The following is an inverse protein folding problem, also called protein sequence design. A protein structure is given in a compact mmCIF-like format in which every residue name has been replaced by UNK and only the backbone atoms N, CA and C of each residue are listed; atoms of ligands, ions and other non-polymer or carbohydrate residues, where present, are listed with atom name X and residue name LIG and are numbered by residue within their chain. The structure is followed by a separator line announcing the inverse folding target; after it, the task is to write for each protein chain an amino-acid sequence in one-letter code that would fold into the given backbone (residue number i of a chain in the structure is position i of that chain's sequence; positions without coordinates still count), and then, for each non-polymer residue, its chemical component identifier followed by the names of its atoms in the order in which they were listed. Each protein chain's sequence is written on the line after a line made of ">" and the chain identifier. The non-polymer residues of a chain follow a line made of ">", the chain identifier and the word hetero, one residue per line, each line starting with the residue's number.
data_IF_861572701124
#
_entry.id   IF_861572701124
#
_cell.length_a   1.000
_cell.length_b   1.000
_cell.length_c   1.000
_cell.angle_alpha   90.00
_cell.angle_beta   90.00
_cell.angle_gamma   90.00
#
_symmetry.space_group_name_H-M   'P 1'
#
loop_
_entity.id
_entity.type
_entity.pdbx_description
1 polymer ?
#
# COMPACT_ATOMS: atom_id res chain seq x y z
N UNK A 1 -0.23 -17.04 -12.96
CA UNK A 1 0.32 -16.36 -11.72
C UNK A 1 1.45 -16.16 -12.08
N UNK A 2 2.11 -14.77 -11.66
CA UNK A 2 3.35 -14.81 -11.95
C UNK A 2 4.59 -15.62 -11.63
N UNK A 3 5.66 -16.30 -12.18
CA UNK A 3 6.64 -16.70 -11.68
C UNK A 3 7.55 -16.30 -10.74
N UNK A 4 8.28 -16.77 -10.03
CA UNK A 4 8.99 -16.27 -8.88
C UNK A 4 10.38 -16.31 -9.94
N UNK A 5 11.11 -15.42 -9.76
CA UNK A 5 12.53 -14.72 -10.58
C UNK A 5 13.41 -16.30 -10.30
N UNK A 6 13.42 -16.27 -8.79
CA UNK A 6 13.96 -18.01 -8.51
C UNK A 6 13.33 -18.96 -7.27
N UNK A 7 13.21 -19.80 -7.94
CA UNK A 7 12.62 -21.01 -7.35
C UNK A 7 13.29 -21.80 -6.65
N UNK A 8 14.00 -21.66 -6.64
CA UNK A 8 15.36 -22.50 -5.38
C UNK A 8 15.94 -22.08 -4.51
N UNK A 9 15.16 -22.66 -3.15
CA UNK A 9 14.99 -21.78 -2.10
C UNK A 9 14.14 -21.17 -1.70
N UNK A 10 13.18 -20.99 -2.63
CA UNK A 10 12.17 -20.08 -2.41
C UNK A 10 10.95 -20.87 -1.62
N UNK A 11 10.36 -20.25 -0.25
CA UNK A 11 9.04 -20.78 -0.13
C UNK A 11 7.65 -19.75 -0.55
N UNK A 12 6.56 -19.84 -1.34
CA UNK A 12 5.79 -19.30 -1.56
C UNK A 12 4.53 -19.11 -1.08
N UNK A 13 3.80 -17.99 -1.17
CA UNK A 13 2.83 -17.41 -0.49
C UNK A 13 2.05 -18.15 -1.18
N UNK A 14 1.23 -19.28 -0.37
CA UNK A 14 0.03 -20.30 -0.92
C UNK A 14 -1.44 -19.41 -0.82
N UNK A 15 -1.51 -18.28 -0.58
CA UNK A 15 -2.87 -17.24 -0.60
C UNK A 15 -2.74 -15.91 -0.35
N UNK A 16 -3.66 -15.63 -0.69
CA UNK A 16 -4.35 -13.99 -1.23
C UNK A 16 -3.42 -13.35 -2.11
N UNK A 17 -3.56 -12.20 -2.35
CA UNK A 17 -3.23 -11.16 -3.29
C UNK A 17 -1.72 -11.70 -3.23
N UNK A 18 -0.68 -12.33 -3.13
CA UNK A 18 0.76 -12.33 -3.06
C UNK A 18 0.53 -14.11 -3.39
N UNK A 19 -0.16 -14.95 -3.63
CA UNK A 19 -0.22 -16.04 -3.89
C UNK A 19 0.65 -16.87 -5.12
N UNK A 20 1.59 -17.31 -4.84
CA UNK A 20 2.30 -17.86 -5.45
C UNK A 20 4.48 -17.15 -6.03
N UNK A 21 4.19 -15.53 -5.07
CA UNK A 21 5.27 -15.20 -5.17
C UNK A 21 6.55 -15.50 -3.96
N UNK A 22 7.18 -15.36 -4.04
CA UNK A 22 8.31 -15.94 -2.87
C UNK A 22 8.10 -14.77 -1.18
N UNK A 23 7.50 -15.71 -0.46
CA UNK A 23 7.05 -15.77 0.64
C UNK A 23 8.12 -15.30 1.05
N UNK A 24 9.84 -15.71 1.27
CA UNK A 24 10.78 -16.06 1.63
C UNK A 24 12.13 -16.88 1.38
N UNK A 25 12.87 -16.23 1.05
CA UNK A 25 14.80 -17.22 0.21
C UNK A 25 15.15 -17.64 1.73
N UNK A 26 14.65 -17.87 2.96
CA UNK A 26 15.18 -18.71 3.98
C UNK A 26 15.15 -18.02 5.50
N UNK A 27 15.36 -16.67 5.33
CA UNK A 27 15.70 -16.14 6.64
C UNK A 27 14.99 -14.65 6.40
N UNK A 28 13.34 -14.17 6.42
CA UNK A 28 12.42 -12.82 6.39
C UNK A 28 13.30 -11.80 7.27
N UNK A 29 13.87 -12.00 8.34
CA UNK A 29 14.88 -11.02 9.46
C UNK A 29 16.12 -10.65 8.49
N UNK A 30 16.99 -11.70 7.95
CA UNK A 30 18.20 -11.24 7.34
C UNK A 30 17.73 -11.02 5.81
N UNK A 31 16.79 -11.07 5.70
CA UNK A 31 16.44 -10.38 3.98
C UNK A 31 15.51 -8.94 4.51
N UNK A 32 14.92 -8.69 5.16
CA UNK A 32 14.49 -6.88 5.71
C UNK A 32 16.17 -6.48 5.91
N UNK A 33 17.03 -7.00 6.53
CA UNK A 33 18.59 -6.34 6.62
C UNK A 33 19.18 -6.09 5.54
N UNK A 34 18.77 -6.70 4.16
CA UNK A 34 19.42 -6.69 3.62
C UNK A 34 18.76 -5.30 2.22
N UNK A 35 17.50 -5.76 2.25
CA UNK A 35 16.77 -5.09 1.45
C UNK A 35 17.25 -3.30 2.24
N UNK A 36 17.21 -3.36 3.86
CA UNK A 36 17.35 -1.44 4.04
C UNK A 36 18.83 -1.38 3.89
N UNK A 37 19.72 -2.37 3.85
CA UNK A 37 21.31 -2.03 3.34
C UNK A 37 21.71 -1.90 1.47
N UNK A 38 20.28 -1.60 1.16
CA UNK A 38 20.18 -1.16 -0.62
C UNK A 38 20.83 -2.95 -1.09
N UNK A 39 20.96 -3.96 -0.84
CA UNK A 39 21.45 -5.02 -1.32
C UNK A 39 20.84 -6.43 -1.35
N UNK A 40 19.57 -6.17 -1.36
CA UNK A 40 18.04 -7.33 -2.33
C UNK A 40 17.13 -6.49 -2.92
N UNK A 41 16.30 -6.89 -3.72
CA UNK A 41 15.24 -6.58 -4.56
C UNK A 41 13.89 -7.49 -3.95
N UNK A 42 12.73 -6.77 -3.79
CA UNK A 42 11.88 -8.12 -3.90
C UNK A 42 10.93 -8.34 -5.22
N UNK A 43 10.69 -9.45 -5.67
CA UNK A 43 10.07 -9.44 -6.76
C UNK A 43 9.00 -9.31 -6.64
N UNK A 44 7.94 -8.17 -7.37
CA UNK A 44 6.74 -7.85 -7.19
C UNK A 44 5.99 -8.31 -8.62
N UNK A 45 6.38 -9.35 -9.05
CA UNK A 45 5.97 -9.75 -9.75
C UNK A 45 4.26 -10.10 -10.26
N UNK A 46 3.65 -9.89 -8.96
CA UNK A 46 1.89 -9.62 -8.77
C UNK A 46 1.43 -8.65 -9.46
N UNK A 47 2.24 -7.36 -8.71
CA UNK A 47 1.91 -6.41 -9.20
C UNK A 47 1.66 -5.97 -11.58
N UNK A 48 0.44 -5.46 -11.25
CA UNK A 48 0.23 -4.94 -12.51
C UNK A 48 0.61 -3.65 -12.71
N UNK A 49 0.95 -3.41 -14.42
CA UNK A 49 1.32 -2.54 -14.67
C UNK A 49 0.06 -1.74 -15.96
N UNK A 50 -0.44 -0.72 -15.74
CA UNK A 50 -1.40 -0.10 -17.03
C UNK A 50 -0.54 1.00 -17.73
N UNK A 51 -0.84 1.21 -19.14
CA UNK A 51 0.00 2.29 -19.53
C UNK A 51 -1.05 3.21 -19.91
N UNK A 52 -1.25 4.74 -19.83
CA UNK A 52 -1.99 4.96 -19.96
C UNK A 52 -1.23 6.40 -20.99
N UNK A 53 -1.94 6.72 -22.54
CA UNK A 53 -0.71 7.33 -23.15
C UNK A 53 -1.84 7.70 -24.21
N UNK A 54 -1.27 9.34 -24.86
CA UNK A 54 -2.09 9.97 -25.59
C UNK A 54 -1.75 11.41 -25.55
N UNK A 55 -2.39 12.11 -26.45
CA UNK A 55 -2.16 13.99 -26.60
C UNK A 55 -2.90 14.66 -24.96
N UNK A 56 -3.88 13.66 -24.47
CA UNK A 56 -4.48 13.98 -23.49
C UNK A 56 -4.52 13.48 -22.71
N UNK A 57 -3.89 12.44 -22.03
CA UNK A 57 -3.60 11.65 -21.00
C UNK A 57 -3.14 12.07 -19.64
N UNK A 58 -2.47 12.67 -19.07
CA UNK A 58 -2.01 13.64 -18.03
C UNK A 58 -2.99 14.27 -17.60
N UNK A 59 -3.96 15.63 -18.66
CA UNK A 59 -4.71 16.13 -18.29
C UNK A 59 -6.24 15.24 -17.90
N UNK A 60 -6.21 14.39 -18.64
CA UNK A 60 -7.17 13.76 -18.38
C UNK A 60 -7.31 12.91 -17.33
N UNK A 61 -6.10 12.15 -16.69
CA UNK A 61 -5.94 11.15 -15.47
C UNK A 61 -5.92 12.82 -14.31
N UNK A 62 -5.65 13.56 -14.86
CA UNK A 62 -5.76 14.78 -13.50
C UNK A 62 -7.49 15.45 -13.56
N UNK A 63 -7.78 14.89 -14.27
CA UNK A 63 -9.92 14.88 -13.89
C UNK A 63 -10.93 14.02 -13.61
N UNK A 64 -10.11 12.82 -13.82
CA UNK A 64 -11.00 11.77 -13.61
C UNK A 64 -10.50 10.96 -12.29
N UNK A 65 -9.25 11.90 -11.40
CA UNK A 65 -8.41 10.62 -10.72
C UNK A 65 -8.71 12.06 -9.70
N UNK A 66 -8.26 11.85 -8.15
CA UNK A 66 -7.91 12.59 -6.89
C UNK A 66 -6.65 12.78 -6.82
N UNK A 67 -5.73 13.25 -7.74
CA UNK A 67 -4.27 13.77 -8.29
C UNK A 67 -4.17 14.97 -9.42
N UNK A 68 -3.06 15.32 -9.23
CA UNK A 68 -2.71 16.09 -10.24
C UNK A 68 -1.33 16.19 -10.70
N UNK A 69 -1.78 15.28 -12.03
CA UNK A 69 -0.44 14.90 -13.51
C UNK A 69 -0.25 15.81 -14.48
N UNK A 70 -0.82 16.40 -14.93
CA UNK A 70 -1.18 17.88 -15.96
C UNK A 70 0.34 18.79 -15.22
N UNK A 71 1.45 19.08 -15.81
CA UNK A 71 2.69 20.42 -15.77
C UNK A 71 3.55 19.50 -14.87
N UNK A 72 3.56 18.37 -13.98
CA UNK A 72 4.29 17.52 -13.80
C UNK A 72 5.52 17.11 -14.94
N UNK A 73 6.95 17.37 -14.25
CA UNK A 73 8.07 16.53 -14.88
C UNK A 73 8.15 14.93 -14.84
N UNK A 74 8.39 14.60 -16.82
CA UNK A 74 8.71 13.27 -16.66
C UNK A 74 9.79 12.60 -15.83
N UNK A 75 9.50 11.42 -15.55
CA UNK A 75 10.31 10.77 -14.53
C UNK A 75 9.51 11.12 -13.11
N UNK A 76 8.79 11.85 -12.71
CA UNK A 76 8.08 12.16 -11.17
C UNK A 76 7.30 10.90 -10.81
N UNK A 77 6.67 11.00 -9.90
CA UNK A 77 6.06 9.70 -9.10
C UNK A 77 4.62 10.76 -8.43
N UNK A 78 3.67 10.06 -8.45
CA UNK A 78 3.00 10.35 -7.94
C UNK A 78 1.55 9.62 -7.53
N UNK A 79 1.07 9.72 -6.43
CA UNK A 79 -0.22 8.17 -6.23
C UNK A 79 -1.53 8.66 -6.12
N UNK A 80 -2.46 8.48 -6.64
CA UNK A 80 -3.77 8.62 -7.16
C UNK A 80 -4.60 7.59 -6.59
N UNK A 81 -5.90 8.37 -6.56
CA UNK A 81 -7.12 7.24 -6.03
C UNK A 81 -8.39 7.63 -7.58
N UNK A 82 -9.13 6.49 -7.34
CA UNK A 82 -10.21 7.09 -7.76
C UNK A 82 -11.74 7.50 -6.57
N UNK A 83 -12.47 7.63 -6.56
CA UNK A 83 -13.11 7.78 -5.15
C UNK A 83 -14.89 7.38 -6.02
N UNK A 84 -15.77 6.56 -5.15
CA UNK A 84 -16.66 6.81 -5.74
C UNK A 84 -17.58 8.25 -5.18
N UNK A 85 -18.77 7.98 -5.82
CA UNK A 85 -19.71 9.52 -5.44
C UNK A 85 -19.88 9.87 -4.18
N UNK A 86 -19.89 9.15 -3.12
CA UNK A 86 -19.60 8.60 -1.60
C UNK A 86 -18.54 9.45 -0.94
N UNK A 87 -17.40 9.19 -1.80
CA UNK A 87 -16.10 9.66 -1.56
C UNK A 87 -15.08 8.81 -0.60
N UNK A 88 -16.07 7.39 -0.90
CA UNK A 88 -14.94 5.90 -0.48
C UNK A 88 -14.06 5.94 -1.45
N UNK A 89 -12.90 5.29 -0.96
CA UNK A 89 -11.89 4.60 -2.28
C UNK A 89 -12.37 3.39 -3.00
N UNK A 90 -12.67 3.79 -3.99
CA UNK A 90 -12.60 2.75 -5.26
C UNK A 90 -11.31 1.86 -5.59
N UNK A 91 -10.15 2.92 -6.14
CA UNK A 91 -9.11 2.27 -6.73
C UNK A 91 -7.70 3.38 -6.46
N UNK A 92 -6.66 2.59 -6.04
CA UNK A 92 -5.84 3.22 -5.62
C UNK A 92 -4.41 2.86 -7.13
N UNK A 93 -3.76 3.90 -7.31
CA UNK A 93 -2.38 3.65 -8.27
C UNK A 93 -1.28 4.29 -7.42
N UNK A 94 0.04 3.81 -7.72
CA UNK A 94 1.31 4.28 -7.87
C UNK A 94 1.53 4.86 -9.38
N UNK A 95 1.94 6.08 -9.96
CA UNK A 95 1.45 6.38 -11.23
C UNK A 95 3.36 7.00 -11.32
N UNK A 96 4.03 6.99 -12.63
CA UNK A 96 4.99 7.12 -13.73
C UNK A 96 4.88 8.30 -14.72
N UNK A 97 5.22 9.66 -14.39
CA UNK A 97 5.25 10.47 -15.90
C UNK A 97 6.66 9.63 -16.42
N UNK A 98 6.31 9.16 -17.79
CA UNK A 98 7.07 8.45 -18.45
C UNK A 98 7.93 9.21 -19.54
N UNK A 99 6.21 9.93 -20.06
CA UNK A 99 6.38 10.87 -21.00
C UNK A 99 5.37 12.39 -20.84
N UNK A 100 5.88 13.41 -22.05
CA UNK A 100 4.53 14.27 -21.88
C UNK A 100 3.91 13.94 -22.04
N UNK A 101 2.91 12.75 -22.48
CA UNK A 101 1.80 12.20 -23.29
C UNK A 101 1.58 10.75 -22.75
N UNK A 102 2.60 10.68 -21.62
CA UNK A 102 2.55 9.21 -20.85
C UNK A 102 2.73 8.87 -19.78
N UNK A 103 2.11 7.93 -18.89
CA UNK A 103 2.48 7.20 -17.37
C UNK A 103 2.03 5.89 -17.00
N UNK A 104 3.00 5.39 -16.72
CA UNK A 104 2.86 4.01 -16.39
C UNK A 104 1.70 4.10 -14.51
N UNK A 105 0.72 3.40 -14.55
CA UNK A 105 0.42 3.11 -13.20
C UNK A 105 0.49 2.03 -12.81
N UNK A 106 0.94 1.61 -11.39
CA UNK A 106 1.44 0.41 -10.89
C UNK A 106 0.43 -0.15 -9.79
N UNK A 107 0.04 -1.09 -9.59
CA UNK A 107 -1.34 -1.40 -9.23
C UNK A 107 -0.59 -2.89 -8.52
N UNK A 108 -1.61 -3.17 -7.50
CA UNK A 108 -1.95 -4.39 -6.88
C UNK A 108 -2.09 -5.02 -7.81
N UNK A 109 -2.48 -6.59 -7.32
CA UNK A 109 -2.57 -7.82 -7.95
C UNK A 109 -4.27 -7.40 -7.92
N UNK A 110 -5.10 -7.81 -9.22
CA UNK A 110 -6.35 -7.90 -9.52
C UNK A 110 -6.99 -6.12 -9.82
N UNK A 111 -6.09 -5.25 -9.33
CA UNK A 111 -6.75 -3.90 -9.37
C UNK A 111 -6.44 -3.35 -10.34
N UNK A 112 -6.02 -3.37 -11.86
CA UNK A 112 -6.24 -3.06 -13.24
C UNK A 112 -7.13 -3.34 -14.12
N UNK A 113 -7.46 -4.27 -13.74
CA UNK A 113 -8.95 -4.60 -14.80
C UNK A 113 -9.93 -3.77 -14.28
N UNK A 114 -10.67 -3.83 -12.81
CA UNK A 114 -11.17 -2.58 -12.54
C UNK A 114 -11.29 -1.42 -12.32
N UNK A 115 -9.74 -0.93 -12.08
CA UNK A 115 -9.70 0.30 -12.91
C UNK A 115 -9.60 0.61 -14.53
N UNK A 116 -8.65 0.32 -15.31
CA UNK A 116 -9.18 -0.01 -16.88
C UNK A 116 -10.48 0.40 -17.19
N UNK A 117 -11.53 -0.97 -16.80
CA UNK A 117 -12.88 -0.69 -16.72
C UNK A 117 -13.19 1.07 -16.16
N UNK A 118 -13.12 1.51 -15.19
CA UNK A 118 -13.78 2.49 -14.82
C UNK A 118 -13.15 3.53 -16.12
N UNK A 119 -11.40 3.62 -15.79
CA UNK A 119 -11.13 4.79 -16.79
C UNK A 119 -11.67 4.63 -18.59
N UNK A 120 -12.27 3.48 -18.77
CA UNK A 120 -12.79 3.04 -20.04
C UNK A 120 -13.90 3.71 -20.36
N UNK A 121 -15.06 3.85 -19.30
CA UNK A 121 -15.83 4.51 -18.88
C UNK A 121 -16.03 5.88 -19.36
N UNK A 122 -14.79 6.35 -18.74
CA UNK A 122 -14.40 8.13 -18.59
C UNK A 122 -14.06 8.64 -19.76
N UNK A 123 -13.32 7.57 -20.71
CA UNK A 123 -12.80 8.26 -22.04
C UNK A 123 -13.51 9.23 -23.03
N UNK A 124 -14.45 9.10 -22.99
CA UNK A 124 -15.50 10.15 -24.00
C UNK A 124 -14.92 10.49 -25.10
N UNK A 125 -14.65 11.67 -25.45
CA UNK A 125 -13.82 12.05 -26.52
C UNK A 125 -12.51 12.61 -26.29
N UNK A 126 -11.72 11.89 -25.30
CA UNK A 126 -10.02 12.50 -24.74
C UNK A 126 -9.70 11.12 -25.78
N UNK A 127 -8.38 11.92 -26.15
CA UNK A 127 -7.47 11.15 -27.01
C UNK A 127 -6.54 10.66 -26.01
N UNK A 128 -7.14 9.25 -25.50
CA UNK A 128 -6.37 8.16 -24.21
C UNK A 128 -5.86 6.83 -25.12
N UNK A 129 -4.92 6.23 -25.16
CA UNK A 129 -4.98 4.73 -24.85
C UNK A 129 -4.93 4.13 -23.57
N UNK A 130 -5.01 2.99 -23.30
CA UNK A 130 -4.63 1.86 -22.62
C UNK A 130 -4.56 0.69 -22.59
N UNK A 131 -3.43 0.20 -22.55
CA UNK A 131 -2.44 -0.76 -22.45
C UNK A 131 -1.90 -1.61 -21.46
N UNK A 132 -2.85 -2.91 -21.27
CA UNK A 132 -1.82 -3.63 -20.20
C UNK A 132 -0.25 -4.00 -20.55
N UNK A 133 0.78 -3.70 -19.79
CA UNK A 133 1.90 -3.92 -19.75
C UNK A 133 2.12 -5.06 -19.19
N UNK A 134 1.97 -6.79 -19.83
CA UNK A 134 2.42 -7.82 -19.35
C UNK A 134 3.80 -8.08 -19.65
N UNK A 135 4.11 -7.75 -20.41
CA UNK A 135 5.85 -7.45 -20.51
C UNK A 135 6.41 -6.75 -19.76
N UNK A 136 5.66 -6.26 -18.62
CA UNK A 136 6.86 -5.48 -17.61
C UNK A 136 6.41 -6.33 -16.28
N UNK A 137 7.80 -6.01 -15.65
CA UNK A 137 7.75 -6.63 -14.12
C UNK A 137 8.13 -5.48 -12.89
N UNK A 138 7.90 -5.24 -11.84
CA UNK A 138 7.85 -4.77 -10.95
C UNK A 138 8.94 -5.25 -9.43
N UNK A 139 9.76 -4.72 -9.32
CA UNK A 139 10.66 -4.80 -8.25
C UNK A 139 10.87 -3.72 -6.89
N UNK A 140 10.71 -4.47 -6.13
CA UNK A 140 11.11 -3.53 -5.14
C UNK A 140 12.24 -3.13 -3.90
N UNK A 141 12.32 -2.36 -3.77
CA UNK A 141 13.86 -1.95 -2.75
C UNK A 141 14.27 -0.30 -2.12
N UNK A 142 14.74 -0.41 -1.31
CA UNK A 142 15.18 0.74 -0.99
C UNK A 142 16.22 1.99 -2.09
N UNK A 143 16.69 1.02 -2.78
CA UNK A 143 16.90 1.87 -3.89
C UNK A 143 16.25 1.40 -5.60
N UNK A 144 16.79 2.02 -6.78
CA UNK A 144 16.45 1.66 -8.06
C UNK A 144 17.02 0.17 -8.52
N UNK A 145 16.47 -0.83 -9.07
CA UNK A 145 17.06 -1.75 -9.49
C UNK A 145 18.02 -1.59 -10.04
N UNK A 146 18.53 -1.47 -10.57
CA UNK A 146 20.16 -0.92 -11.42
C UNK A 146 20.88 -0.68 -10.59
N UNK A 147 21.02 -0.22 -9.39
CA UNK A 147 22.13 0.23 -8.47
C UNK A 147 22.35 -1.70 -7.77
N UNK A 148 21.86 -2.61 -7.64
CA UNK A 148 21.85 -3.70 -7.18
C UNK A 148 22.29 -4.45 -8.22
N UNK A 149 21.41 -4.67 -9.82
CA UNK A 149 21.64 -5.09 -10.79
C UNK A 149 21.71 -4.43 -11.83
N UNK A 150 23.29 -3.62 -12.49
CA UNK A 150 23.39 -2.39 -13.71
C UNK A 150 22.69 -3.20 -14.75
N UNK A 151 22.52 -4.46 -14.92
CA UNK A 151 21.68 -4.95 -16.08
C UNK A 151 20.47 -4.95 -16.41
N UNK A 152 19.54 -4.54 -15.28
CA UNK A 152 18.53 -3.65 -15.27
C UNK A 152 18.37 -2.63 -15.70
N UNK A 153 17.65 -2.20 -17.11
CA UNK A 153 17.08 -1.08 -17.46
C UNK A 153 15.97 -1.12 -17.21
N UNK A 154 15.54 0.07 -16.32
CA UNK A 154 13.98 0.37 -15.93
C UNK A 154 13.33 1.60 -16.42
N UNK A 155 12.38 0.76 -17.33
CA UNK A 155 11.55 1.40 -18.12
C UNK A 155 10.70 2.63 -17.64
N UNK A 156 10.84 2.58 -16.07
CA UNK A 156 10.23 3.96 -15.29
C UNK A 156 10.30 3.28 -13.51
N UNK A 157 10.77 4.17 -12.53
CA UNK A 157 11.05 4.05 -11.49
C UNK A 157 10.42 5.17 -10.44
N UNK A 158 9.18 4.10 -10.07
CA UNK A 158 8.58 5.04 -8.52
C UNK A 158 9.62 5.13 -7.40
N UNK A 159 9.09 6.61 -7.53
CA UNK A 159 9.84 7.17 -6.01
C UNK A 159 9.18 7.06 -5.00
N UNK A 160 9.30 6.20 -3.75
CA UNK A 160 8.15 7.03 -2.73
C UNK A 160 8.13 7.95 -1.41
N UNK A 161 7.73 8.81 -1.66
CA UNK A 161 8.37 10.35 -0.90
C UNK A 161 7.71 10.22 0.30
N UNK A 162 7.09 8.74 0.61
CA UNK A 162 6.70 8.56 1.83
C UNK A 162 7.09 8.43 3.30
N UNK A 163 7.12 9.55 4.35
CA UNK A 163 5.69 9.92 4.39
C UNK A 163 5.25 11.32 4.28
N UNK A 164 5.97 11.81 3.78
CA UNK A 164 6.05 13.45 2.97
C UNK A 164 4.64 13.45 2.76
N UNK A 165 4.48 15.01 2.95
CA UNK A 165 2.91 15.36 2.35
C UNK A 165 3.41 15.92 1.13
N UNK A 166 2.02 15.23 -0.06
CA UNK A 166 2.58 15.48 -1.17
C UNK A 166 1.95 16.77 -1.36
N UNK A 167 1.98 17.82 -2.65
CA UNK A 167 1.36 19.08 -2.84
C UNK A 167 -0.04 18.87 -2.91
N UNK A 168 -0.78 19.86 -2.18
CA UNK A 168 -2.45 19.82 -1.97
C UNK A 168 -2.96 18.28 -0.66
N UNK A 169 -1.90 17.63 -0.49
CA UNK A 169 -2.03 16.35 0.67
C UNK A 169 -2.39 17.12 2.14
N UNK A 170 -3.37 16.24 2.96
CA UNK A 170 -3.04 16.90 4.11
C UNK A 170 -3.06 15.44 5.01
N UNK A 171 -1.81 15.49 5.69
CA UNK A 171 -1.36 14.48 7.00
C UNK A 171 -2.85 14.25 8.11
N UNK A 172 -3.05 13.10 8.26
CA UNK A 172 -3.79 12.71 9.43
C UNK A 172 -3.85 12.22 10.59
N UNK A 173 -2.32 11.79 10.43
CA UNK A 173 -1.48 11.36 11.65
C UNK A 173 0.11 11.80 11.59
N UNK A 174 0.73 11.22 12.51
CA UNK A 174 2.46 11.42 12.44
C UNK A 174 2.71 11.00 12.01
N UNK A 175 4.13 10.93 11.42
CA UNK A 175 5.12 10.37 10.60
C UNK A 175 5.22 9.53 11.27
N UNK A 176 5.71 8.05 10.34
CA UNK A 176 6.27 6.72 11.51
C UNK A 176 7.92 7.20 11.72
N UNK A 177 8.43 6.21 13.07
CA UNK A 177 9.68 6.81 13.30
C UNK A 177 10.73 5.79 12.03
N UNK A 178 11.79 6.55 11.77
CA UNK A 178 12.72 5.70 10.77
C UNK A 178 12.01 5.17 9.57
N UNK A 179 11.40 6.24 9.09
CA UNK A 179 10.63 5.64 7.45
C UNK A 179 11.66 5.08 6.68
N UNK A 180 11.35 4.21 6.13
CA UNK A 180 11.98 3.67 4.59
C UNK A 180 11.80 3.93 3.28
N UNK A 181 12.82 5.04 2.89
CA UNK A 181 12.03 5.31 1.17
C UNK A 181 12.37 4.09 0.75
N UNK A 182 10.92 3.68 0.17
CA UNK A 182 11.03 2.90 -1.14
C UNK A 182 11.01 3.31 -2.43
N UNK A 183 11.55 2.40 -3.71
CA UNK A 183 11.61 2.13 -4.83
C UNK A 183 10.90 1.02 -5.62
N UNK A 184 10.06 1.61 -6.59
CA UNK A 184 9.47 0.60 -7.51
C UNK A 184 10.06 0.28 -9.01
N UNK A 185 10.64 -0.30 -9.28
CA UNK A 185 11.38 -0.32 -10.63
C UNK A 185 10.47 -0.72 -11.33
N UNK A 186 9.99 -0.55 -12.69
CA UNK A 186 9.61 -1.13 -13.77
C UNK A 186 10.46 -1.42 -14.93
N UNK A 187 11.07 -2.81 -15.19
CA UNK A 187 11.39 -3.38 -15.62
C UNK A 187 11.08 -4.38 -17.08
N UNK A 188 11.63 -4.91 -17.91
CA UNK A 188 11.31 -5.99 -18.86
C UNK A 188 11.37 -7.00 -18.23
N UNK A 189 10.17 -7.97 -17.93
CA UNK A 189 10.15 -9.24 -17.80
C UNK A 189 11.06 -10.07 -18.46
N UNK A 190 10.95 -10.42 -19.40
CA UNK A 190 11.67 -11.36 -20.07
C UNK A 190 13.84 -11.14 -19.30
N UNK A 191 14.11 -9.93 -20.11
CA UNK A 191 14.99 -9.95 -19.87
C UNK A 191 15.07 -9.56 -18.20
N UNK A 192 14.29 -9.67 -17.09
CA UNK A 192 15.17 -9.39 -15.41
C UNK A 192 14.63 -11.27 -15.57
N UNK A 193 14.04 -12.34 -16.16
CA UNK A 193 14.07 -13.57 -16.31
C UNK A 193 15.35 -14.22 -16.71
N UNK A 194 16.06 -13.30 -18.03
CA UNK A 194 16.93 -14.17 -18.39
C UNK A 194 18.49 -13.85 -17.36
N UNK A 195 18.30 -13.51 -16.43
CA UNK A 195 19.38 -12.84 -15.61
C UNK A 195 19.74 -13.87 -14.41
N UNK A 196 20.99 -14.53 -13.93
CA UNK A 196 21.07 -15.64 -13.18
C UNK A 196 21.30 -14.57 -11.78
N UNK A 197 20.32 -15.26 -11.12
CA UNK A 197 19.55 -14.64 -9.54
C UNK A 197 20.41 -15.66 -8.41
N UNK A 198 20.32 -14.90 -7.23
CA UNK A 198 21.16 -15.69 -5.97
C UNK A 198 20.37 -15.07 -5.56
N UNK A 199 20.20 -16.23 -4.17
CA UNK A 199 18.84 -15.79 -3.30
C UNK A 199 19.27 -14.86 -2.43
N UNK A 200 21.02 -14.75 -2.04
CA UNK A 200 21.39 -12.99 -1.23
C UNK A 200 20.71 -11.98 -1.92
N UNK A 201 20.70 -12.04 -3.02
CA UNK A 201 19.90 -10.66 -3.92
C UNK A 201 18.90 -10.46 -4.10
N UNK A 202 17.79 -11.24 -3.59
CA UNK A 202 16.41 -11.14 -3.18
C UNK A 202 15.91 -11.35 -1.74
N UNK A 203 14.86 -10.82 -1.91
CA UNK A 203 13.89 -10.61 -0.18
C UNK A 203 12.32 -11.06 -0.92
N UNK A 204 11.78 -11.43 -0.03
CA UNK A 204 10.19 -12.17 -0.21
C UNK A 204 9.36 -11.02 0.49
N UNK A 205 7.71 -11.69 0.06
CA UNK A 205 6.84 -10.66 0.70
C UNK A 205 6.60 -10.24 2.13
N UNK A 206 7.49 -11.37 3.03
CA UNK A 206 7.21 -11.36 4.75
C UNK A 206 8.39 -10.08 4.77
N UNK A 207 9.62 -9.67 4.16
CA UNK A 207 10.72 -8.69 4.77
C UNK A 207 9.87 -7.23 3.96
N UNK A 208 9.21 -7.49 3.03
CA UNK A 208 8.45 -6.33 2.71
C UNK A 208 7.24 -5.50 3.30
N UNK A 209 6.47 -6.36 3.40
CA UNK A 209 5.40 -6.34 4.05
C UNK A 209 6.00 -5.98 5.07
N UNK A 210 6.91 -6.46 6.54
CA UNK A 210 6.92 -6.08 7.72
C UNK A 210 7.43 -4.33 7.43
N UNK A 211 8.29 -4.07 6.50
CA UNK A 211 8.72 -2.83 6.46
C UNK A 211 7.67 -1.82 5.95
N UNK A 212 6.46 -2.50 5.22
CA UNK A 212 5.48 -1.21 4.84
C UNK A 212 4.58 -0.99 6.03
N UNK A 213 4.73 -2.42 7.01
CA UNK A 213 3.41 -2.07 8.23
C UNK A 213 4.12 -1.36 9.06
N UNK A 214 5.66 -1.45 9.57
CA UNK A 214 6.41 -0.05 10.17
C UNK A 214 5.81 1.04 9.74
N UNK A 215 5.96 1.22 8.17
CA UNK A 215 6.31 2.35 7.86
C UNK A 215 4.61 2.97 7.65
N UNK A 216 3.90 2.53 8.02
CA UNK A 216 2.19 2.60 8.18
C UNK A 216 1.76 3.08 6.83
N UNK A 217 2.11 2.20 5.89
CA UNK A 217 1.74 2.74 4.55
C UNK A 217 0.42 1.45 4.32
N UNK A 218 -0.25 2.19 3.93
CA UNK A 218 -1.28 1.52 3.61
C UNK A 218 -1.50 0.69 1.58
N UNK A 219 -2.14 -0.68 2.13
CA UNK A 219 -1.91 -1.30 0.71
C UNK A 219 -3.66 -1.51 0.20
N UNK A 220 -3.75 -1.27 -1.32
CA UNK A 220 -5.51 -1.29 -1.95
C UNK A 220 -5.95 -2.72 -1.41
N UNK A 221 -5.45 -3.72 -1.48
CA UNK A 221 -5.62 -5.05 -1.57
C UNK A 221 -5.57 -5.82 0.19
N UNK A 222 -5.49 -4.49 1.56
CA UNK A 222 -5.34 -4.77 2.64
C UNK A 222 -6.27 -4.52 3.13
N UNK A 223 -5.71 -2.93 3.15
CA UNK A 223 -6.52 -1.83 4.31
C UNK A 223 -7.72 -1.31 3.66
N UNK A 224 -8.18 -1.48 2.30
CA UNK A 224 -9.17 -0.97 1.84
C UNK A 224 -10.41 -1.79 1.61
N UNK A 225 -11.62 -1.27 2.04
CA UNK A 225 -12.66 -2.13 1.52
C UNK A 225 -14.07 -1.33 1.26
N UNK A 226 -15.19 -1.95 1.01
CA UNK A 226 -16.20 -1.02 0.39
C UNK A 226 -16.58 0.32 1.00
N UNK A 227 -16.46 0.08 2.37
CA UNK A 227 -17.02 1.77 3.63
C UNK A 227 -15.83 2.68 3.80
N UNK A 228 -14.02 2.09 3.04
CA UNK A 228 -13.14 2.72 3.46
C UNK A 228 -13.54 4.57 3.00
N UNK A 229 -13.16 5.33 3.39
CA UNK A 229 -12.46 6.44 2.93
C UNK A 229 -11.17 6.84 3.20
N UNK A 230 -10.97 8.09 2.66
CA UNK A 230 -9.16 8.39 2.04
C UNK A 230 -8.58 8.50 3.74
N UNK A 231 -9.66 9.49 4.41
CA UNK A 231 -9.12 10.01 5.91
C UNK A 231 -9.07 9.10 6.60
N UNK A 232 -9.65 7.70 6.94
CA UNK A 232 -9.16 6.32 7.68
C UNK A 232 -8.03 5.56 7.70
N UNK A 233 -7.29 6.02 6.56
CA UNK A 233 -6.04 5.24 6.37
C UNK A 233 -4.96 6.37 6.04
N UNK A 234 -5.23 7.60 6.20
CA UNK A 234 -4.32 8.92 5.98
C UNK A 234 -3.64 8.82 4.27
N UNK A 235 -4.89 8.70 3.36
CA UNK A 235 -4.63 9.00 1.90
C UNK A 235 -4.31 9.99 1.50
N UNK A 236 -5.22 11.17 2.06
CA UNK A 236 -4.80 12.55 2.02
C UNK A 236 -3.43 13.28 1.84
N UNK A 237 -2.93 12.48 2.87
CA UNK A 237 -0.99 12.34 2.65
C UNK A 237 -0.60 12.83 1.12
N UNK A 238 -1.27 11.54 0.58
CA UNK A 238 -0.26 11.47 -0.65
C UNK A 238 -1.49 11.05 -2.35
N UNK A 239 -2.28 10.34 -1.97
CA UNK A 239 -3.68 10.33 -2.96
C UNK A 239 -4.15 10.93 -3.40
N UNK A 240 -4.04 12.07 -2.64
CA UNK A 240 -5.48 13.49 -2.52
C UNK A 240 -5.24 14.80 -2.44
N UNK A 241 -5.16 15.26 -3.71
CA UNK A 241 -5.18 16.56 -3.74
C UNK A 241 -6.01 17.43 -3.52
N UNK A 242 -6.32 18.12 -2.49
CA UNK A 242 -7.20 18.67 -1.59
C UNK A 242 -7.43 19.94 -2.36
N UNK A 243 -6.26 20.27 -2.80
CA UNK A 243 -7.26 22.14 -3.59
C UNK A 243 -7.28 22.08 -4.94
N UNK A 244 -7.05 20.72 -5.68
CA UNK A 244 -7.42 20.52 -7.08
C UNK A 244 -8.64 20.90 -7.61
N UNK A 245 -9.30 21.05 -8.59
CA UNK A 245 -10.68 21.09 -9.42
C UNK A 245 -11.39 19.66 -9.03
N UNK A 246 -12.62 20.22 -9.81
CA UNK A 246 -13.57 18.74 -9.22
C UNK A 246 -12.99 17.44 -9.82
N UNK A 247 -13.37 16.71 -8.78
CA UNK A 247 -13.06 15.16 -8.90
C UNK A 247 -14.03 14.22 -8.16
N UNK A 248 -14.34 13.31 -9.01
CA UNK A 248 -15.58 12.12 -8.26
C UNK A 248 -14.95 12.29 -6.57
N UNK A 249 -16.35 12.29 -6.32
CA UNK A 249 -16.30 12.42 -4.60
C UNK A 249 -16.09 13.15 -3.61
N UNK A 250 -15.24 14.36 -4.53
CA UNK A 250 -14.76 15.64 -3.70
C UNK A 250 -15.54 16.21 -2.63
N UNK A 251 -16.89 16.20 -2.86
CA UNK A 251 -17.70 17.19 -1.85
C UNK A 251 -17.25 16.40 -0.61
N UNK A 252 -17.96 14.88 -0.47
CA UNK A 252 -17.52 14.32 0.55
C UNK A 252 -16.05 14.16 1.52
N UNK A 253 -15.18 14.45 0.56
CA UNK A 253 -14.12 14.50 1.06
C UNK A 253 -14.00 15.90 2.22
N UNK A 254 -14.21 16.88 1.22
CA UNK A 254 -14.09 18.42 1.80
C UNK A 254 -15.55 18.38 2.73
N UNK A 255 -15.96 17.59 2.93
CA UNK A 255 -17.43 17.77 4.08
C UNK A 255 -16.69 16.82 5.35
N UNK A 256 -15.79 15.84 4.83
CA UNK A 256 -15.19 14.99 6.10
C UNK A 256 -13.73 16.16 6.51
N UNK A 257 -13.58 16.86 5.78
CA UNK A 257 -11.88 17.32 5.93
C UNK A 257 -12.16 18.84 7.15
N UNK A 258 -13.46 19.59 6.47
CA UNK A 258 -14.00 20.37 7.34
C UNK A 258 -14.55 20.42 8.52
N UNK A 259 -15.59 19.38 8.66
CA UNK A 259 -16.57 19.43 9.42
C UNK A 259 -16.83 18.37 9.91
N UNK A 260 -16.51 17.03 9.36
CA UNK A 260 -16.64 15.73 9.57
C UNK A 260 -14.96 15.12 10.73
N UNK A 261 -15.42 14.01 10.80
CA UNK A 261 -14.55 13.21 11.49
C UNK A 261 -14.53 11.67 10.39
N UNK A 262 -13.49 10.43 10.08
CA UNK A 262 -13.99 9.73 9.81
C UNK A 262 -14.13 8.53 10.81
N UNK A 263 -14.93 7.55 10.56
CA UNK A 263 -16.10 6.86 11.75
C UNK A 263 -14.68 5.43 12.22
N UNK A 264 -13.79 5.36 11.52
CA UNK A 264 -12.75 4.55 11.81
C UNK A 264 -11.30 5.17 11.55
N UNK A 265 -10.04 4.58 11.66
CA UNK A 265 -8.86 4.83 12.11
C UNK A 265 -7.78 4.00 11.59
N UNK A 266 -6.72 3.90 11.10
CA UNK A 266 -5.68 2.91 10.61
C UNK A 266 -5.00 3.32 11.83
N UNK A 267 -4.26 2.21 12.26
CA UNK A 267 -3.45 1.35 13.56
C UNK A 267 -2.73 0.76 13.22
N UNK A 268 -1.20 0.77 13.70
CA UNK A 268 -0.09 0.02 13.86
C UNK A 268 -0.41 -0.37 15.07
N UNK A 269 -0.20 -1.71 15.38
CA UNK A 269 -0.35 -2.78 16.15
C UNK A 269 0.79 -3.30 16.74
N UNK A 270 1.58 -3.37 18.18
CA UNK A 270 2.65 -4.07 18.66
C UNK A 270 1.80 -5.02 18.89
N UNK A 271 2.28 -6.60 18.83
CA UNK A 271 1.77 -7.86 19.38
C UNK A 271 2.59 -8.24 20.20
N UNK A 272 2.22 -8.79 21.47
CA UNK A 272 2.51 -9.59 22.46
C UNK A 272 3.02 -11.11 21.60
N UNK A 273 4.83 -10.77 21.63
CA UNK A 273 5.32 -12.06 21.03
C UNK A 273 5.53 -12.87 21.73
N UNK A 274 5.63 -12.86 23.35
CA UNK A 274 6.10 -14.19 24.00
C UNK A 274 4.97 -15.54 23.77
N UNK A 275 3.95 -15.50 23.08
CA UNK A 275 2.89 -16.82 22.55
C UNK A 275 3.58 -16.56 20.91
N UNK A 276 3.92 -18.02 20.78
CA UNK A 276 4.36 -18.56 19.34
C UNK A 276 3.23 -18.47 18.49
N UNK A 277 2.61 -17.63 18.58
CA UNK A 277 1.12 -17.69 17.44
C UNK A 277 1.20 -17.45 16.20
N UNK A 278 0.76 -17.93 15.10
CA UNK A 278 0.64 -17.28 13.85
C UNK A 278 0.36 -16.46 13.70
N UNK A 279 0.54 -15.83 12.68
CA UNK A 279 0.16 -14.15 12.29
C UNK A 279 -0.36 -14.42 11.29
N UNK A 280 -1.86 -13.91 11.46
CA UNK A 280 -3.22 -14.02 10.47
C UNK A 280 -3.93 -12.70 10.15
N UNK A 281 -4.27 -12.38 8.90
CA UNK A 281 -5.06 -11.19 9.01
C UNK A 281 -6.74 -11.77 8.91
N UNK A 282 -7.21 -10.57 9.31
CA UNK A 282 -9.11 -10.38 9.66
C UNK A 282 -9.29 -10.81 11.20
N UNK A 283 -8.17 -11.43 11.73
CA UNK A 283 -8.84 -11.27 13.29
C UNK A 283 -9.54 -10.16 13.51
N UNK A 284 -10.30 -10.28 14.57
CA UNK A 284 -11.16 -9.33 15.37
C UNK A 284 -10.09 -8.46 16.43
N UNK A 285 -10.27 -7.28 16.82
CA UNK A 285 -9.42 -6.35 17.37
C UNK A 285 -10.51 -6.33 18.73
N UNK A 286 -9.75 -6.32 19.64
CA UNK A 286 -11.17 -6.07 21.00
C UNK A 286 -10.50 -5.16 21.70
N UNK A 287 -11.29 -4.49 22.70
CA UNK A 287 -11.42 -3.69 23.80
C UNK A 287 -11.87 -3.81 24.98
N UNK A 288 -10.92 -4.51 25.90
CA UNK A 288 -11.02 -5.32 27.01
C UNK A 288 -10.95 -6.49 27.38
N UNK A 289 -10.10 -6.88 26.59
CA UNK A 289 -9.21 -8.40 26.68
C UNK A 289 -9.99 -9.23 26.04
N UNK A 290 -9.55 -10.27 26.27
CA UNK A 290 -10.24 -11.75 25.32
C UNK A 290 -11.73 -11.63 25.44
N UNK A 291 -12.78 -11.27 26.09
CA UNK A 291 -13.74 -11.40 25.85
C UNK A 291 -14.39 -9.80 25.87
N UNK A 292 -13.62 -8.96 25.40
CA UNK A 292 -13.94 -7.63 25.14
C UNK A 292 -14.73 -7.30 23.79
N UNK A 293 -15.74 -6.22 23.77
CA UNK A 293 -15.93 -5.46 22.21
C UNK A 293 -15.17 -5.51 21.26
N UNK A 294 -15.47 -6.20 20.29
CA UNK A 294 -15.07 -5.59 18.91
C UNK A 294 -15.34 -4.72 18.64
N UNK A 295 -14.28 -3.97 18.32
CA UNK A 295 -13.47 -2.41 18.03
C UNK A 295 -12.69 -2.05 16.30
N UNK A 296 -12.79 -3.79 16.15
CA UNK A 296 -12.18 -3.39 14.61
C UNK A 296 -11.12 -4.92 14.09
N UNK A 297 -10.82 -4.46 12.93
CA UNK A 297 -10.04 -5.75 12.16
C UNK A 297 -8.47 -5.38 12.42
N UNK A 298 -7.73 -6.41 12.00
CA UNK A 298 -6.43 -6.52 11.25
C UNK A 298 -6.64 -6.46 9.79
N UNK A 299 -5.63 -5.87 9.44
CA UNK A 299 -5.77 -5.74 7.64
C UNK A 299 -4.59 -6.06 7.19
N UNK A 300 -3.39 -6.13 8.18
CA UNK A 300 -2.23 -6.89 7.31
C UNK A 300 -1.28 -6.80 8.68
N UNK A 301 -0.29 -8.26 8.71
CA UNK A 301 0.92 -8.90 9.41
C UNK A 301 1.76 -8.88 8.86
N UNK A 302 3.10 -8.78 10.19
CA UNK A 302 4.69 -8.95 9.94
C UNK A 302 5.27 -9.17 10.61
N UNK A 303 6.43 -9.96 10.79
CA UNK A 303 7.24 -9.82 11.94
C UNK A 303 8.40 -9.00 11.36
N UNK A 304 8.99 -7.58 12.05
CA UNK A 304 9.81 -6.79 11.67
C UNK A 304 11.13 -7.31 12.80
N UNK A 305 12.44 -6.72 12.26
CA UNK A 305 13.22 -7.44 12.52
C UNK A 305 13.72 -7.03 14.24
N UNK A 306 13.38 -5.69 14.65
CA UNK A 306 13.56 -4.87 15.40
C UNK A 306 12.42 -4.91 16.36
N UNK A 307 11.04 -4.87 15.65
CA UNK A 307 10.11 -4.67 16.19
C UNK A 307 9.00 -5.70 16.91
N UNK A 308 9.69 -7.05 16.11
CA UNK A 308 9.22 -8.20 16.46
C UNK A 308 7.51 -7.87 15.88
N UNK A 309 6.87 -8.99 15.92
CA UNK A 309 5.11 -8.82 15.51
C UNK A 309 4.67 -7.53 15.52
N UNK A 310 4.13 -7.34 14.59
CA UNK A 310 3.39 -6.30 14.21
C UNK A 310 1.92 -6.37 13.33
N UNK A 311 1.02 -5.52 13.27
CA UNK A 311 0.26 -5.72 12.59
C UNK A 311 0.20 -4.42 12.21
N UNK A 312 -1.14 -4.11 10.69
CA UNK A 312 -2.24 -2.98 10.72
C UNK A 312 -3.27 -3.27 11.10
N UNK A 313 -4.49 -2.30 11.66
CA UNK A 313 -5.64 -2.47 11.74
C UNK A 313 -6.25 -1.54 11.53
N UNK A 314 -7.71 -1.45 11.08
CA UNK A 314 -8.59 -0.72 11.01
C UNK A 314 -9.71 -0.75 12.11
N UNK A 315 -9.74 0.31 13.34
CA UNK A 315 -10.59 0.14 14.48
C UNK A 315 -11.50 1.49 14.19
N UNK A 316 -12.38 1.61 15.19
CA UNK A 316 -13.68 2.71 15.24
C UNK A 316 -12.62 3.54 16.10
N UNK A 317 -12.69 4.50 15.23
CA UNK A 317 -12.33 5.90 15.58
C UNK A 317 -12.28 6.13 17.68
N UNK A 318 -13.90 6.13 18.14
CA UNK A 318 -14.06 6.58 19.34
C UNK A 318 -12.99 5.14 20.71
N UNK A 319 -12.14 4.61 20.10
CA UNK A 319 -11.70 3.79 20.73
C UNK A 319 -10.29 4.47 21.47
N UNK A 320 -10.05 4.74 22.72
CA UNK A 320 -8.96 5.93 23.06
C UNK A 320 -7.74 5.41 22.52
N UNK A 321 -6.53 6.22 22.56
CA UNK A 321 -5.49 6.03 22.02
C UNK A 321 -4.33 4.71 22.70
N UNK A 322 -4.49 5.26 24.42
CA UNK A 322 -3.85 4.52 25.11
C UNK A 322 -4.57 3.56 25.46
N UNK A 323 -5.62 2.54 25.02
CA UNK A 323 -6.28 1.70 25.61
C UNK A 323 -5.86 0.70 25.12
N UNK A 324 -5.72 -0.51 25.99
CA UNK A 324 -5.10 -1.45 25.47
C UNK A 324 -5.91 -2.71 24.64
N UNK A 325 -5.67 -3.08 23.59
CA UNK A 325 -6.22 -4.14 22.87
C UNK A 325 -5.83 -5.36 22.96
N UNK A 326 -6.63 -6.41 22.59
CA UNK A 326 -6.46 -7.73 22.43
C UNK A 326 -6.53 -7.94 20.71
N UNK A 327 -5.61 -8.86 20.09
CA UNK A 327 -6.22 -9.75 19.08
C UNK A 327 -7.07 -11.20 18.65
N UNK A 328 -7.55 -11.14 18.18
CA UNK A 328 -7.77 -12.62 17.61
C UNK A 328 -7.38 -13.41 16.38
N UNK A 329 -6.57 -14.29 17.25
CA UNK A 329 -5.58 -14.80 15.57
C UNK A 329 -6.08 -16.12 15.51
N UNK A 330 -7.24 -15.90 14.24
CA UNK A 330 -7.61 -17.53 13.40
C UNK A 330 -6.12 -18.70 13.34
N UNK A 331 -6.28 -19.49 13.66
CA UNK A 331 -5.50 -20.67 13.94
C UNK A 331 -5.33 -22.17 13.17
N UNK A 332 -7.03 -21.92 12.66
CA UNK A 332 -7.47 -22.93 11.56
C UNK A 332 -8.37 -23.52 12.31
N UNK A 333 -8.93 -24.82 11.71
CA UNK A 333 -9.83 -25.34 12.18
C UNK A 333 -9.46 -27.13 12.20
N UNK A 334 -9.76 -27.23 13.74
CA UNK A 334 -9.69 -28.38 14.03
C UNK A 334 -10.89 -29.07 14.83
N UNK A 335 -11.02 -30.18 14.05
CA UNK A 335 -12.45 -31.28 14.44
C UNK A 335 -13.66 -30.15 14.08
N UNK A 336 -13.50 -29.35 13.29
CA UNK A 336 -14.78 -28.47 12.84
C UNK A 336 -15.03 -27.47 13.42
N UNK A 337 -14.20 -27.13 14.25
CA UNK A 337 -13.82 -25.94 14.99
C UNK A 337 -13.10 -25.06 14.92
N UNK A 338 -13.20 -23.38 15.09
CA UNK A 338 -12.52 -22.70 14.68
C UNK A 338 -11.51 -22.23 15.65
N UNK A 339 -10.29 -22.81 15.75
CA UNK A 339 -9.11 -22.19 17.01
C UNK A 339 -8.64 -20.83 17.01
N UNK A 340 -9.04 -20.32 17.92
CA UNK A 340 -8.76 -18.58 18.10
C UNK A 340 -7.52 -18.25 19.21
N UNK A 341 -6.56 -17.98 19.17
CA UNK A 341 -5.17 -17.24 19.67
C UNK A 341 -5.89 -15.90 19.97
N UNK A 342 -5.81 -15.70 21.30
CA UNK A 342 -5.96 -14.68 21.72
C UNK A 342 -4.99 -13.49 22.23
N UNK A 343 -3.92 -12.85 21.31
CA UNK A 343 -2.97 -12.01 21.57
C UNK A 343 -2.89 -10.06 22.10
N UNK A 344 -2.46 -10.06 23.20
CA UNK A 344 -2.48 -8.42 23.74
C UNK A 344 -1.53 -7.65 22.45
N UNK A 345 -1.90 -6.61 22.84
CA UNK A 345 -1.41 -5.49 21.68
C UNK A 345 -1.56 -3.73 21.99
N UNK A 346 -0.50 -3.63 22.21
CA UNK A 346 -0.47 -2.05 22.42
C UNK A 346 -0.69 -1.42 21.03
N UNK A 347 -1.16 -0.28 20.43
CA UNK A 347 -1.43 0.25 19.37
C UNK A 347 -0.93 1.69 19.12
N UNK A 348 -0.39 2.44 18.00
CA UNK A 348 0.40 3.12 17.75
C UNK A 348 -0.49 3.73 16.26
N UNK A 349 -1.00 5.10 16.96
CA UNK A 349 -2.28 5.87 16.05
C UNK A 349 -1.46 5.85 14.48
N UNK A 350 -1.97 5.84 13.50
CA UNK A 350 -1.09 5.84 12.26
C UNK A 350 -2.44 7.03 11.78
N UNK A 351 -3.77 7.27 12.22
CA UNK A 351 -4.56 8.00 12.33
C UNK A 351 -4.87 8.37 13.51
N UNK A 352 -4.50 10.07 13.83
CA UNK A 352 -5.31 10.70 15.58
C UNK A 352 -6.74 10.71 14.87
N UNK A 353 -7.27 10.33 16.50
CA UNK A 353 -8.49 10.73 16.50
C UNK A 353 -8.34 12.25 16.70
N UNK A 354 -9.68 13.18 15.96
CA UNK A 354 -9.04 14.36 16.33
C UNK A 354 -10.90 15.18 16.87
N UNK A 355 -10.55 16.23 17.50
CA UNK A 355 -11.75 16.37 18.03
C UNK A 355 -12.77 17.26 17.18
N UNK A 356 -13.95 17.37 17.46
CA UNK A 356 -14.90 18.06 16.24
C UNK A 356 -14.58 19.43 16.49
N UNK A 357 -14.02 19.64 14.38
CA UNK A 357 -13.82 21.55 14.39
C UNK A 357 -12.78 21.40 14.23
N UNK A 358 -11.01 20.57 14.59
CA UNK A 358 -10.29 20.83 14.31
C UNK A 358 -9.63 20.04 13.06
N UNK A 359 -9.14 21.65 12.33
CA UNK A 359 -8.83 21.08 11.10
C UNK A 359 -7.10 20.56 11.20
N UNK A 360 -7.06 19.29 10.11
CA UNK A 360 -5.70 19.32 9.86
C UNK A 360 -4.95 20.13 9.62
N UNK A 361 -4.12 20.32 9.94
CA UNK A 361 -2.44 21.55 9.81
C UNK A 361 -2.15 21.27 8.15
N UNK A 362 -2.80 22.73 7.44
CA UNK A 362 -2.74 22.52 5.93
C UNK A 362 -1.01 22.63 5.96
N UNK A 363 -0.50 21.59 5.09
CA UNK A 363 0.96 22.24 4.36
C UNK A 363 0.91 23.55 3.72
N UNK A 364 1.62 24.82 4.59
CA UNK A 364 1.67 25.81 3.67
C UNK A 364 2.73 25.86 2.19
N UNK A 365 2.09 26.19 1.33
CA UNK A 365 2.96 26.32 0.26
C UNK A 365 3.85 27.46 0.57
#
# INVERSE_FOLDING_TARGET
>A
MPEPLLRTGAVLEAEGPDAGVAAHYGSPTREQRRLLMGRALVDLGQFEVLEVSGPDARRWLTTVTSQVLEGTEVGSSARLAVLTPQGRVEHLADAVITADDAALLILDHGCRAPLRSYLESMLFAARVELADRNDLRVLGGVHPAAQIRPELDAVAVFRDDWPQVAIGGVPYGPDPEDPVGVVLSVVDDAATRALPWEADQLAGMLAWEALRIADHRPRATAEVDERTIPHELDLLRQWVHTAKGCYRGQETVAKVLNLGQPPRRLVMLHLDGSQDVPLRTGGAVLLGGADGKNVGRVTSVGTHADLGPIALAVIKRAVPVDAPLSVQMPLGTDGGEEQIAVVDAAQEPVVLPRDHGERPATARL
#
